data_IF_075435791453
#
_entry.id   IF_075435791453
#
_cell.length_a   1.000
_cell.length_b   1.000
_cell.length_c   1.000
_cell.angle_alpha   90.00
_cell.angle_beta   90.00
_cell.angle_gamma   90.00
#
_symmetry.space_group_name_H-M   'P 1'
#
loop_
_entity.id
_entity.type
_entity.pdbx_description
1 polymer ?
#
# COMPACT_ATOMS: atom_id res chain seq x y z
N UNK A 1 -36.78 -55.96 -18.21
CA UNK A 1 -35.13 -55.78 -19.37
C UNK A 1 -35.19 -54.02 -18.89
N UNK A 2 -36.07 -53.42 -20.43
CA UNK A 2 -35.62 -52.21 -20.52
C UNK A 2 -35.44 -50.47 -19.49
N UNK A 3 -36.38 -51.09 -18.27
CA UNK A 3 -36.55 -50.14 -17.28
C UNK A 3 -35.57 -50.39 -16.35
N UNK A 4 -35.25 -51.58 -16.16
CA UNK A 4 -34.25 -51.89 -14.74
C UNK A 4 -32.75 -51.10 -16.12
N UNK A 5 -32.43 -51.33 -17.02
CA UNK A 5 -31.01 -50.55 -18.05
C UNK A 5 -31.24 -48.99 -17.76
N UNK A 6 -32.23 -49.07 -17.79
CA UNK A 6 -32.60 -47.20 -17.89
C UNK A 6 -32.31 -46.86 -16.50
N UNK A 7 -32.83 -47.62 -15.42
CA UNK A 7 -32.38 -47.48 -13.91
C UNK A 7 -31.08 -46.93 -13.73
N UNK A 8 -29.84 -48.26 -14.33
CA UNK A 8 -28.66 -48.79 -13.83
C UNK A 8 -27.76 -47.33 -14.68
N UNK A 9 -28.28 -47.11 -15.95
CA UNK A 9 -27.58 -45.80 -16.67
C UNK A 9 -27.59 -44.52 -15.86
N UNK A 10 -29.40 -44.27 -15.64
CA UNK A 10 -28.93 -43.11 -14.63
C UNK A 10 -28.36 -43.10 -13.38
N UNK A 11 -28.44 -44.18 -12.59
CA UNK A 11 -27.02 -44.36 -11.56
C UNK A 11 -25.89 -44.06 -11.80
N UNK A 12 -25.13 -44.61 -12.84
CA UNK A 12 -23.86 -44.58 -12.95
C UNK A 12 -23.77 -43.01 -13.77
N UNK A 13 -24.71 -42.22 -14.23
CA UNK A 13 -24.47 -40.68 -14.50
C UNK A 13 -23.91 -40.15 -13.34
N UNK A 14 -25.04 -40.18 -12.15
CA UNK A 14 -24.54 -39.46 -11.49
C UNK A 14 -23.53 -39.87 -10.32
N UNK A 15 -23.13 -41.15 -10.22
CA UNK A 15 -21.59 -41.37 -9.52
C UNK A 15 -20.78 -41.08 -10.52
N UNK A 16 -20.53 -40.63 -11.40
CA UNK A 16 -19.44 -40.25 -12.15
C UNK A 16 -19.55 -38.53 -12.19
N UNK A 17 -20.88 -38.00 -11.82
CA UNK A 17 -21.17 -36.60 -11.70
C UNK A 17 -20.29 -36.77 -10.56
N UNK A 18 -20.55 -36.78 -9.58
CA UNK A 18 -19.92 -36.68 -7.84
C UNK A 18 -18.57 -37.13 -7.91
N UNK A 19 -18.31 -37.48 -8.26
CA UNK A 19 -16.52 -37.96 -8.82
C UNK A 19 -15.88 -36.44 -9.71
N UNK A 20 -16.98 -35.77 -10.23
CA UNK A 20 -15.86 -34.67 -10.68
C UNK A 20 -14.92 -33.82 -10.08
N UNK A 21 -15.28 -33.70 -9.19
CA UNK A 21 -14.81 -32.46 -7.67
C UNK A 21 -14.54 -33.18 -6.34
N UNK A 22 -13.35 -33.70 -6.44
CA UNK A 22 -13.19 -34.30 -5.14
C UNK A 22 -13.23 -33.07 -3.74
N UNK A 23 -14.00 -33.61 -2.36
CA UNK A 23 -14.43 -33.07 -1.74
C UNK A 23 -13.67 -31.78 -0.83
N UNK A 24 -11.93 -32.61 -1.24
CA UNK A 24 -10.82 -31.15 -0.55
C UNK A 24 -10.02 -30.12 -1.20
N UNK A 25 -11.33 -30.51 -2.25
CA UNK A 25 -11.07 -28.80 -3.09
C UNK A 25 -11.66 -27.82 -2.61
N UNK A 26 -12.21 -27.85 -1.90
CA UNK A 26 -13.22 -26.97 -1.09
C UNK A 26 -14.40 -26.25 -1.95
N UNK A 27 -15.23 -25.32 -1.53
CA UNK A 27 -16.40 -24.93 -2.33
C UNK A 27 -16.29 -23.70 -3.43
N UNK A 28 -14.77 -22.67 -2.95
CA UNK A 28 -15.11 -21.93 -3.40
C UNK A 28 -14.25 -21.98 -4.96
N UNK A 29 -14.45 -20.96 -5.84
CA UNK A 29 -14.18 -21.17 -7.44
C UNK A 29 -12.71 -21.18 -7.14
N UNK A 30 -12.16 -22.25 -8.04
CA UNK A 30 -10.72 -21.46 -8.72
C UNK A 30 -10.04 -20.31 -8.86
N UNK A 31 -9.75 -19.19 -8.11
CA UNK A 31 -9.52 -17.94 -8.29
C UNK A 31 -8.21 -17.49 -7.82
N UNK A 32 -7.79 -16.16 -7.30
CA UNK A 32 -7.00 -15.79 -7.08
C UNK A 32 -7.51 -15.87 -5.41
N UNK A 33 -6.18 -15.92 -4.65
CA UNK A 33 -6.49 -15.65 -3.33
C UNK A 33 -7.20 -14.64 -2.88
N UNK A 34 -7.96 -14.36 -1.71
CA UNK A 34 -8.38 -12.95 -1.26
C UNK A 34 -7.00 -12.90 -0.32
N UNK A 35 -6.50 -11.22 -1.24
CA UNK A 35 -5.34 -10.14 -0.45
C UNK A 35 -5.99 -10.20 0.21
N UNK A 36 -5.22 -10.06 1.33
CA UNK A 36 -5.77 -9.57 2.94
C UNK A 36 -5.39 -8.03 3.14
N UNK A 37 -6.81 -7.31 3.10
CA UNK A 37 -6.34 -5.92 2.47
C UNK A 37 -5.65 -5.36 3.99
N UNK A 38 -5.77 -5.87 5.38
CA UNK A 38 -5.16 -5.67 6.87
C UNK A 38 -3.84 -5.80 6.72
N UNK A 39 -3.37 -6.99 6.05
CA UNK A 39 -2.18 -6.96 6.41
C UNK A 39 -0.75 -6.09 6.00
N UNK A 40 -0.86 -5.31 4.94
CA UNK A 40 -0.40 -4.48 4.59
C UNK A 40 -0.29 -3.17 5.00
N UNK A 41 -1.08 -2.76 5.79
CA UNK A 41 -1.49 -1.86 6.78
C UNK A 41 0.02 -1.62 8.21
N UNK A 42 0.23 -3.23 8.01
CA UNK A 42 1.29 -3.21 9.40
C UNK A 42 2.57 -3.74 9.10
N UNK A 43 3.05 -4.71 7.53
CA UNK A 43 3.69 -4.39 7.21
C UNK A 43 4.49 -2.75 6.32
N UNK A 44 3.86 -1.74 5.92
CA UNK A 44 4.00 -0.81 5.60
C UNK A 44 5.15 0.02 6.70
N UNK A 45 5.04 0.03 7.95
CA UNK A 45 5.81 0.97 9.43
C UNK A 45 7.23 -0.04 8.66
N UNK A 46 7.57 -1.29 8.79
CA UNK A 46 8.65 -2.04 9.18
C UNK A 46 9.78 -1.68 8.12
N UNK A 47 9.43 -0.64 6.87
CA UNK A 47 10.22 -0.17 6.09
C UNK A 47 10.59 1.13 6.21
N UNK A 48 10.32 1.99 6.95
CA UNK A 48 10.35 3.10 7.78
C UNK A 48 9.66 4.27 6.64
N UNK A 49 8.48 3.63 6.11
CA UNK A 49 7.39 4.58 5.48
C UNK A 49 6.84 5.47 6.19
N UNK A 50 6.55 5.43 7.17
CA UNK A 50 6.30 6.62 8.06
C UNK A 50 7.61 7.42 8.60
N UNK A 51 8.89 7.17 8.33
CA UNK A 51 9.72 7.82 8.44
C UNK A 51 8.97 9.46 8.24
N UNK A 52 9.62 10.34 9.32
CA UNK A 52 9.63 11.81 8.50
C UNK A 52 10.25 12.12 7.65
N UNK A 53 9.71 12.18 6.08
CA UNK A 53 10.19 12.49 4.77
C UNK A 53 10.03 14.05 4.91
N UNK A 54 11.42 14.78 4.20
CA UNK A 54 10.75 15.44 3.76
C UNK A 54 9.84 16.11 2.48
N UNK A 55 9.13 17.09 2.78
CA UNK A 55 7.66 17.65 1.62
C UNK A 55 8.25 17.82 0.43
N UNK A 56 9.41 18.00 0.18
CA UNK A 56 9.82 18.28 -1.16
C UNK A 56 9.82 16.90 -1.95
N UNK A 57 10.73 15.97 -1.63
CA UNK A 57 10.24 14.34 -2.26
C UNK A 57 8.81 14.00 -2.39
N UNK A 58 7.74 14.59 -1.76
CA UNK A 58 6.09 14.51 -2.50
C UNK A 58 5.99 12.86 -1.76
N UNK A 59 6.79 12.54 -1.19
CA UNK A 59 6.61 10.87 -0.75
C UNK A 59 7.71 9.72 -1.77
N UNK A 60 8.25 10.50 -2.91
CA UNK A 60 9.05 9.36 -3.99
C UNK A 60 10.52 9.16 -2.78
N UNK A 61 10.31 8.10 -2.46
CA UNK A 61 11.34 7.07 -1.52
C UNK A 61 11.88 7.26 -2.62
N UNK A 62 12.60 6.76 -3.65
CA UNK A 62 13.47 6.86 -4.68
C UNK A 62 14.58 7.70 -4.70
N UNK A 63 13.88 9.03 -4.69
CA UNK A 63 14.72 10.27 -4.88
C UNK A 63 15.23 10.33 -3.29
N UNK A 64 15.02 9.96 -2.47
CA UNK A 64 15.28 9.85 -0.91
C UNK A 64 16.81 9.09 -0.95
N UNK A 65 16.49 7.72 -1.56
CA UNK A 65 17.22 6.95 -1.50
C UNK A 65 18.60 7.38 -2.58
N UNK A 66 18.08 7.87 -3.20
CA UNK A 66 19.39 8.23 -4.32
C UNK A 66 20.13 9.63 -3.77
N UNK A 67 19.18 10.27 -2.93
CA UNK A 67 20.42 11.42 -2.15
C UNK A 67 20.88 10.92 -1.25
N UNK A 68 20.68 10.21 -0.35
CA UNK A 68 21.31 9.31 0.73
C UNK A 68 22.34 8.44 0.03
N UNK A 69 22.53 8.09 -1.32
CA UNK A 69 23.69 7.47 -1.63
C UNK A 69 24.87 8.09 -1.54
N UNK A 70 24.57 9.67 -2.31
CA UNK A 70 25.16 10.84 -2.32
C UNK A 70 26.42 11.29 -1.20
N UNK A 71 27.58 11.70 -1.09
CA UNK A 71 28.50 11.90 -0.19
C UNK A 71 27.53 13.14 0.35
N UNK A 72 28.19 13.76 1.31
CA UNK A 72 26.99 14.78 2.73
C UNK A 72 27.42 16.27 1.98
N UNK A 73 28.60 16.37 1.41
CA UNK A 73 28.50 17.48 0.72
C UNK A 73 27.92 17.98 -0.99
N UNK A 74 27.62 16.87 -1.72
CA UNK A 74 26.87 17.05 -2.84
C UNK A 74 25.24 16.80 -2.57
N UNK A 75 24.57 16.68 -1.53
CA UNK A 75 23.52 16.47 -0.95
C UNK A 75 22.59 18.18 -1.32
N UNK A 76 21.62 18.17 -1.82
CA UNK A 76 21.23 19.52 -2.09
C UNK A 76 20.50 20.14 -0.68
N UNK A 77 20.66 21.07 -0.71
CA UNK A 77 21.00 22.19 0.66
C UNK A 77 19.33 22.07 1.33
N UNK A 78 18.33 22.04 0.84
CA UNK A 78 16.92 21.76 0.99
C UNK A 78 17.10 20.46 1.77
N UNK A 79 18.08 19.41 1.54
CA UNK A 79 17.52 17.87 2.30
C UNK A 79 18.66 17.52 2.88
N UNK A 80 19.69 18.67 3.31
CA UNK A 80 20.22 19.11 4.37
C UNK A 80 19.37 19.81 6.04
N UNK A 81 18.89 20.71 4.82
CA UNK A 81 18.08 21.43 6.06
C UNK A 81 16.44 20.90 6.28
N UNK A 82 16.27 19.82 5.89
CA UNK A 82 14.66 19.63 5.28
C UNK A 82 13.87 20.21 7.06
N UNK A 83 14.48 19.46 7.82
CA UNK A 83 14.12 19.59 9.60
C UNK A 83 14.04 20.69 10.04
N UNK A 84 14.66 21.64 9.65
CA UNK A 84 14.53 22.95 10.18
C UNK A 84 13.67 23.82 9.57
N UNK A 85 13.61 23.53 7.87
CA UNK A 85 11.75 24.23 7.31
C UNK A 85 10.90 23.64 7.95
N UNK A 86 10.30 22.59 8.20
CA UNK A 86 9.26 22.04 8.57
C UNK A 86 9.04 22.70 9.54
N UNK A 87 10.07 22.81 10.79
CA UNK A 87 10.00 23.36 12.43
C UNK A 87 9.66 24.86 11.53
N UNK A 88 10.14 25.60 10.84
CA UNK A 88 9.84 27.13 10.56
C UNK A 88 8.62 27.12 9.87
N UNK A 89 7.90 26.14 8.97
CA UNK A 89 6.76 25.98 8.79
C UNK A 89 5.74 26.12 9.63
N UNK A 90 5.95 25.28 10.64
CA UNK A 90 4.95 24.63 11.80
C UNK A 90 4.95 25.95 12.58
N UNK A 91 6.31 26.78 12.63
CA UNK A 91 6.24 27.76 13.63
C UNK A 91 7.13 28.86 12.87
N UNK A 92 6.22 29.50 11.83
CA UNK A 92 6.79 30.90 11.46
C UNK A 92 7.11 32.15 12.23
N UNK A 93 8.85 32.04 11.72
CA UNK A 93 9.24 33.24 12.63
C UNK A 93 8.19 34.67 12.12
N UNK A 94 7.52 35.03 12.95
CA UNK A 94 6.92 36.65 12.85
C UNK A 94 7.57 37.37 13.23
N UNK A 95 8.14 38.72 12.56
CA UNK A 95 8.07 40.26 12.70
C UNK A 95 7.21 41.02 13.10
N UNK A 96 7.13 41.94 14.11
CA UNK A 96 6.24 42.52 14.15
C UNK A 96 5.81 43.24 13.30
N UNK A 97 4.87 44.01 12.29
CA UNK A 97 4.67 44.62 11.54
C UNK A 97 4.70 45.96 11.57
N UNK A 98 5.56 47.04 10.88
CA UNK A 98 6.04 48.30 10.96
C UNK A 98 4.46 48.96 11.14
N UNK A 99 4.37 50.25 11.65
CA UNK A 99 2.61 50.53 12.27
C UNK A 99 3.11 51.54 10.74
N UNK A 100 1.94 51.95 10.04
CA UNK A 100 1.49 52.66 8.64
C UNK A 100 1.51 53.81 9.73
N UNK A 101 2.38 54.96 8.96
CA UNK A 101 2.55 56.25 9.57
C UNK A 101 1.46 56.94 8.95
N UNK A 102 0.98 56.50 7.40
CA UNK A 102 -0.02 57.27 6.78
C UNK A 102 -1.16 57.19 7.15
N UNK A 103 -1.83 56.73 7.96
CA UNK A 103 -3.13 56.26 8.74
C UNK A 103 -3.57 57.22 10.12
N UNK A 104 -3.89 58.66 9.95
CA UNK A 104 -3.82 59.34 11.20
C UNK A 104 -4.87 60.24 9.96
#
# INVERSE_FOLDING_TARGET
>A
MARLAVFVVILAAITISMAQRPFYAGVRPIGYPVMATDTYSQLSNRFGEDAPVPIETKGNVNLINRIDSLPIDNRPFWYTNWQYYDALRRRPQTWPIRPNNFIN
#
